data_IF_056195283638
#
_entry.id   IF_056195283638
#
_cell.length_a   1.000
_cell.length_b   1.000
_cell.length_c   1.000
_cell.angle_alpha   90.00
_cell.angle_beta   90.00
_cell.angle_gamma   90.00
#
_symmetry.space_group_name_H-M   'P 1'
#
loop_
_entity.id
_entity.type
_entity.pdbx_description
1 polymer ?
#
# COMPACT_ATOMS: atom_id res chain seq x y z
N UNK A 1 -9.59 -24.37 29.52
CA UNK A 1 -10.16 -25.53 28.63
C UNK A 1 -10.98 -24.48 27.83
N UNK A 2 -10.67 -24.38 26.50
CA UNK A 2 -12.42 -23.98 25.51
C UNK A 2 -12.41 -25.05 24.79
N UNK A 3 -13.54 -25.11 24.64
CA UNK A 3 -14.40 -26.64 24.40
C UNK A 3 -14.39 -26.11 22.70
N UNK A 4 -13.83 -27.51 21.70
CA UNK A 4 -13.69 -26.92 20.65
C UNK A 4 -15.73 -27.39 20.14
N UNK A 5 -16.52 -26.87 19.52
CA UNK A 5 -17.74 -27.64 18.99
C UNK A 5 -17.53 -28.91 17.87
N UNK A 6 -17.77 -29.90 18.82
CA UNK A 6 -18.57 -31.20 17.87
C UNK A 6 -19.28 -30.73 16.89
N UNK A 7 -19.01 -30.39 15.97
CA UNK A 7 -19.89 -30.31 14.10
C UNK A 7 -19.48 -31.32 13.72
N UNK A 8 -20.72 -32.04 13.47
CA UNK A 8 -20.80 -33.20 12.36
C UNK A 8 -19.53 -33.32 10.83
N UNK A 9 -18.98 -34.50 11.10
CA UNK A 9 -18.14 -35.26 9.65
C UNK A 9 -19.14 -35.18 8.61
N UNK A 10 -18.58 -33.66 7.97
CA UNK A 10 -19.15 -33.21 6.72
C UNK A 10 -18.49 -33.91 5.97
N UNK A 11 -19.39 -34.94 4.66
CA UNK A 11 -18.46 -36.19 4.00
C UNK A 11 -17.66 -35.20 3.06
N UNK A 12 -16.44 -36.27 2.98
CA UNK A 12 -15.27 -36.34 2.34
C UNK A 12 -15.94 -35.42 0.73
N UNK A 13 -14.91 -34.56 0.40
CA UNK A 13 -15.15 -33.76 -0.87
C UNK A 13 -14.99 -34.94 -1.90
N UNK A 14 -15.55 -35.25 -3.12
CA UNK A 14 -15.15 -36.51 -3.68
C UNK A 14 -14.10 -35.86 -4.96
N UNK A 15 -13.36 -36.57 -4.52
CA UNK A 15 -12.40 -36.26 -5.97
C UNK A 15 -12.64 -36.59 -7.09
N UNK A 16 -12.35 -35.79 -8.26
CA UNK A 16 -13.09 -36.03 -9.77
C UNK A 16 -11.74 -36.42 -10.56
N UNK A 17 -11.68 -37.69 -10.38
CA UNK A 17 -9.87 -38.13 -10.51
C UNK A 17 -9.18 -38.17 -9.94
N UNK A 18 -8.02 -38.01 -9.94
CA UNK A 18 -6.81 -37.56 -9.27
C UNK A 18 -6.78 -36.21 -8.92
N UNK A 19 -7.62 -35.20 -8.96
CA UNK A 19 -7.16 -33.97 -8.69
C UNK A 19 -9.22 -33.17 -7.74
N UNK A 20 -8.89 -32.43 -7.33
CA UNK A 20 -9.86 -31.61 -6.41
C UNK A 20 -10.19 -30.33 -7.03
N UNK A 21 -11.60 -29.86 -7.36
CA UNK A 21 -12.15 -29.17 -7.76
C UNK A 21 -11.62 -27.77 -7.55
N UNK A 22 -10.73 -26.60 -8.26
CA UNK A 22 -9.89 -25.67 -7.79
C UNK A 22 -10.82 -24.18 -7.11
N UNK A 23 -11.80 -24.44 -7.62
CA UNK A 23 -13.45 -23.80 -6.47
C UNK A 23 -12.73 -24.06 -5.08
N UNK A 24 -12.85 -25.74 -4.65
CA UNK A 24 -12.80 -26.20 -3.07
C UNK A 24 -11.70 -25.75 -2.59
N UNK A 25 -10.10 -25.67 -3.59
CA UNK A 25 -8.81 -25.25 -3.18
C UNK A 25 -8.90 -24.08 -2.76
N UNK A 26 -9.62 -23.67 -3.78
CA UNK A 26 -9.51 -22.05 -3.33
C UNK A 26 -9.79 -21.55 -2.14
N UNK A 27 -11.37 -22.18 -1.99
CA UNK A 27 -12.26 -21.97 -0.92
C UNK A 27 -11.69 -22.40 0.68
N UNK A 28 -10.74 -23.54 0.72
CA UNK A 28 -10.17 -23.84 1.81
C UNK A 28 -9.14 -23.20 1.97
N UNK A 29 -8.24 -23.07 1.01
CA UNK A 29 -7.01 -21.96 1.43
C UNK A 29 -7.16 -20.49 1.78
N UNK A 30 -8.05 -20.10 1.71
CA UNK A 30 -8.95 -18.62 1.84
C UNK A 30 -9.38 -18.82 3.08
N UNK A 31 -9.97 -19.73 3.62
CA UNK A 31 -10.53 -20.24 4.96
C UNK A 31 -9.35 -20.03 5.77
N UNK A 32 -8.09 -21.24 5.78
CA UNK A 32 -6.87 -20.93 6.48
C UNK A 32 -6.07 -19.41 6.27
N UNK A 33 -6.16 -18.78 5.36
CA UNK A 33 -5.24 -17.39 5.37
C UNK A 33 -6.20 -16.29 5.77
N UNK A 34 -7.28 -16.67 6.14
CA UNK A 34 -8.12 -15.90 6.75
C UNK A 34 -8.09 -16.05 8.53
N UNK A 35 -7.37 -17.31 8.79
CA UNK A 35 -7.15 -17.66 10.09
C UNK A 35 -8.48 -18.14 11.05
N UNK A 36 -9.46 -18.59 9.98
CA UNK A 36 -10.80 -19.01 10.64
C UNK A 36 -10.16 -20.76 11.32
N UNK A 37 -9.18 -21.20 10.40
CA UNK A 37 -9.24 -22.59 10.22
C UNK A 37 -7.96 -23.48 10.43
N UNK A 38 -7.51 -23.70 11.30
CA UNK A 38 -6.01 -24.34 11.44
C UNK A 38 -5.72 -25.28 10.55
N UNK A 39 -4.81 -25.74 9.63
CA UNK A 39 -4.30 -26.56 8.92
C UNK A 39 -4.86 -28.49 9.60
N UNK A 40 -4.47 -28.36 10.51
CA UNK A 40 -5.05 -29.56 11.39
C UNK A 40 -6.86 -29.67 11.51
N UNK A 41 -7.24 -28.75 11.78
CA UNK A 41 -8.76 -28.37 12.08
C UNK A 41 -9.39 -28.23 10.44
N UNK A 42 -8.88 -27.99 9.43
CA UNK A 42 -9.21 -27.97 8.11
C UNK A 42 -9.31 -29.47 7.47
N UNK A 43 -8.26 -30.20 7.96
CA UNK A 43 -8.02 -31.39 7.35
C UNK A 43 -9.05 -32.35 7.23
N UNK A 44 -9.35 -32.18 9.05
CA UNK A 44 -10.36 -33.20 10.09
C UNK A 44 -11.76 -32.61 9.31
N UNK A 45 -12.51 -31.56 8.79
CA UNK A 45 -13.52 -30.52 9.07
C UNK A 45 -13.48 -31.26 7.30
N UNK A 46 -13.13 -31.18 6.29
CA UNK A 46 -13.08 -31.88 5.17
C UNK A 46 -12.29 -32.91 4.42
N UNK A 47 -11.62 -33.98 5.56
CA UNK A 47 -11.25 -35.23 5.05
C UNK A 47 -10.48 -35.12 4.09
N UNK A 48 -9.72 -34.21 4.39
CA UNK A 48 -8.65 -34.19 3.04
C UNK A 48 -7.01 -34.58 4.53
N UNK A 49 -6.00 -34.68 3.69
CA UNK A 49 -4.48 -34.96 4.16
C UNK A 49 -4.40 -33.25 4.99
N UNK A 50 -3.17 -33.31 5.64
CA UNK A 50 -3.03 -32.15 6.09
C UNK A 50 -1.86 -31.44 4.69
N UNK A 51 -1.06 -32.66 4.16
CA UNK A 51 0.22 -32.25 3.41
C UNK A 51 -0.57 -32.09 1.87
N UNK A 52 -1.74 -32.57 1.75
CA UNK A 52 -2.67 -32.09 0.46
C UNK A 52 -2.90 -30.30 0.50
N UNK A 53 -3.49 -30.50 1.68
CA UNK A 53 -3.68 -28.61 2.07
C UNK A 53 -2.21 -27.65 2.10
N UNK A 54 -1.35 -28.26 2.93
CA UNK A 54 -0.41 -27.69 3.11
C UNK A 54 0.73 -27.41 1.70
N UNK A 55 0.24 -28.27 0.64
CA UNK A 55 0.65 -28.39 -0.46
C UNK A 55 0.19 -27.09 -1.52
N UNK A 56 -1.69 -27.17 -0.81
CA UNK A 56 -2.16 -25.96 -1.81
C UNK A 56 -1.97 -24.49 -1.68
N UNK A 57 -1.77 -24.62 0.02
CA UNK A 57 -1.60 -22.72 0.61
C UNK A 57 -0.09 -22.79 0.03
N UNK A 58 1.01 -23.64 -0.04
CA UNK A 58 2.47 -22.91 -0.89
C UNK A 58 2.10 -22.78 -2.29
N UNK A 59 1.21 -23.64 -2.66
CA UNK A 59 1.12 -23.46 -3.77
C UNK A 59 0.25 -21.80 -4.17
N UNK A 60 -1.00 -22.11 -3.59
CA UNK A 60 -1.50 -20.06 -3.39
C UNK A 60 -0.54 -19.15 -3.09
N UNK A 61 0.63 -19.47 -2.16
CA UNK A 61 1.59 -18.19 -1.97
C UNK A 61 2.63 -18.39 -2.69
N UNK A 62 3.16 -19.11 -3.80
CA UNK A 62 3.89 -19.10 -5.01
C UNK A 62 3.33 -18.48 -6.10
N UNK A 63 1.84 -18.82 -6.30
CA UNK A 63 1.27 -18.37 -7.72
C UNK A 63 1.40 -16.77 -7.94
N UNK A 64 1.17 -15.85 -6.77
CA UNK A 64 1.52 -14.60 -7.09
C UNK A 64 2.68 -14.75 -7.97
N UNK A 65 3.85 -15.05 -7.54
CA UNK A 65 5.32 -14.84 -7.49
C UNK A 65 5.48 -15.24 -8.97
N UNK A 66 5.01 -15.95 -9.36
CA UNK A 66 5.35 -16.87 -10.96
C UNK A 66 4.62 -16.34 -11.90
N UNK A 67 3.25 -16.07 -11.48
CA UNK A 67 2.20 -15.45 -12.17
C UNK A 67 1.95 -14.06 -11.81
N UNK A 68 2.82 -12.75 -11.97
CA UNK A 68 2.13 -11.66 -11.76
C UNK A 68 0.72 -11.37 -12.08
N UNK A 69 -0.33 -11.88 -11.65
CA UNK A 69 -1.90 -11.30 -11.88
C UNK A 69 -1.50 -10.12 -12.60
N UNK A 70 -1.65 -10.20 -13.92
CA UNK A 70 -1.98 -8.33 -14.30
C UNK A 70 -3.33 -8.30 -13.51
N UNK A 71 -2.91 -7.28 -12.36
CA UNK A 71 -4.07 -6.61 -11.83
C UNK A 71 -5.09 -6.41 -13.06
N UNK A 72 -6.24 -6.61 -13.65
CA UNK A 72 -7.15 -5.58 -14.40
C UNK A 72 -6.71 -4.39 -13.57
N UNK A 73 -6.08 -3.34 -15.05
CA UNK A 73 -5.77 -2.15 -14.73
C UNK A 73 -7.46 -1.28 -14.38
N UNK A 74 -7.75 -1.53 -12.57
CA UNK A 74 -9.49 -1.11 -12.40
C UNK A 74 -9.15 0.56 -13.35
N UNK A 75 -10.31 0.67 -14.06
CA UNK A 75 -10.31 2.09 -14.84
C UNK A 75 -10.49 2.74 -13.11
N UNK A 76 -9.55 4.04 -13.32
CA UNK A 76 -9.41 4.83 -11.94
C UNK A 76 -11.11 5.48 -11.83
N UNK A 77 -11.79 4.44 -11.00
CA UNK A 77 -13.06 5.31 -10.15
C UNK A 77 -12.99 6.70 -10.04
N UNK A 78 -13.96 7.53 -10.32
CA UNK A 78 -13.72 8.96 -10.34
C UNK A 78 -13.69 9.24 -8.96
N UNK A 79 -13.40 8.47 -7.46
CA UNK A 79 -13.34 8.54 -6.26
C UNK A 79 -12.12 8.25 -5.82
N UNK A 80 -11.17 7.71 -6.77
CA UNK A 80 -9.67 7.49 -6.64
C UNK A 80 -9.00 8.53 -7.44
N UNK A 81 -9.53 9.21 -8.27
CA UNK A 81 -8.68 10.39 -8.84
C UNK A 81 -9.02 11.53 -8.32
N UNK A 82 -10.55 11.90 -7.96
CA UNK A 82 -10.64 12.81 -6.80
C UNK A 82 -9.31 13.38 -5.80
N UNK A 83 -9.03 11.59 -5.37
CA UNK A 83 -8.38 11.86 -3.65
C UNK A 83 -7.49 12.25 -4.40
N UNK A 84 -6.73 11.45 -5.34
CA UNK A 84 -5.51 11.72 -5.56
C UNK A 84 -5.23 12.94 -6.29
N UNK A 85 -5.74 13.84 -6.70
CA UNK A 85 -5.56 15.38 -6.84
C UNK A 85 -6.06 16.11 -5.95
N UNK A 86 -7.23 15.55 -4.90
CA UNK A 86 -6.86 16.23 -3.70
C UNK A 86 -6.04 16.45 -2.92
N UNK A 87 -4.40 15.14 -2.45
CA UNK A 87 -3.21 15.11 -2.36
C UNK A 87 -2.38 16.13 -2.76
N UNK A 88 -2.75 16.05 -4.19
CA UNK A 88 -1.94 17.19 -4.84
C UNK A 88 -1.47 18.04 -4.45
N UNK A 89 -3.32 19.05 -4.70
CA UNK A 89 -3.30 20.12 -4.03
C UNK A 89 -2.71 20.76 -2.65
N UNK A 90 -3.36 19.99 -1.65
CA UNK A 90 -2.74 20.07 -0.42
C UNK A 90 -1.10 19.71 -0.34
N UNK A 91 -0.35 19.28 -1.38
CA UNK A 91 1.10 19.04 -1.54
C UNK A 91 1.75 20.02 -1.70
N UNK A 92 1.54 20.86 -2.88
CA UNK A 92 1.54 22.01 -3.69
C UNK A 92 1.37 22.95 -2.78
N UNK A 93 0.04 23.26 -2.15
CA UNK A 93 -0.11 24.04 -1.42
C UNK A 93 1.14 24.74 -0.06
N UNK A 94 1.63 23.17 0.55
CA UNK A 94 2.46 23.58 1.78
C UNK A 94 3.78 23.69 1.03
N UNK A 95 4.33 23.17 -0.05
CA UNK A 95 5.19 23.62 -0.91
C UNK A 95 5.44 25.00 -1.01
N UNK A 96 4.35 25.32 -1.52
CA UNK A 96 4.17 26.68 -1.57
C UNK A 96 4.66 28.05 -0.25
N UNK A 97 3.74 27.71 1.03
CA UNK A 97 3.69 28.14 2.04
C UNK A 97 5.13 28.04 2.45
N UNK A 98 5.77 26.94 2.51
CA UNK A 98 7.27 26.79 2.62
C UNK A 98 8.09 27.80 1.61
N UNK A 99 8.09 27.91 0.33
CA UNK A 99 8.56 28.57 -0.16
C UNK A 99 8.63 30.31 -0.06
N UNK A 100 7.45 29.90 0.18
CA UNK A 100 6.95 31.93 0.67
C UNK A 100 8.00 32.08 2.29
N UNK A 101 7.91 31.30 3.63
CA UNK A 101 8.28 31.59 4.48
C UNK A 101 9.90 31.61 4.35
N UNK A 102 10.65 31.22 3.32
CA UNK A 102 11.81 30.94 3.17
C UNK A 102 12.28 32.33 2.54
N UNK A 103 11.26 33.28 1.67
CA UNK A 103 11.91 34.20 0.60
C UNK A 103 11.34 35.54 1.73
N UNK A 104 10.56 35.10 3.00
CA UNK A 104 10.17 36.29 3.76
C UNK A 104 11.42 36.04 4.86
N UNK A 105 11.86 34.96 5.62
CA UNK A 105 13.39 34.92 6.45
C UNK A 105 14.29 35.33 5.65
N UNK A 106 14.83 35.58 4.10
CA UNK A 106 15.80 35.78 3.66
C UNK A 106 15.71 37.36 3.55
N UNK A 107 14.50 37.88 2.93
CA UNK A 107 14.34 39.16 3.40
C UNK A 107 14.44 40.01 4.24
N UNK A 108 14.10 39.47 5.86
CA UNK A 108 14.14 39.89 6.95
C UNK A 108 15.97 39.62 7.51
N UNK A 109 16.16 38.84 7.09
CA UNK A 109 17.87 38.98 6.90
C UNK A 109 18.64 39.73 6.17
N UNK A 110 18.10 40.12 5.10
CA UNK A 110 18.78 41.45 4.60
C UNK A 110 18.65 42.65 5.40
N UNK A 111 17.01 42.62 5.50
CA UNK A 111 16.94 43.62 6.06
C UNK A 111 17.84 43.84 7.78
N UNK A 112 17.74 43.13 8.37
CA UNK A 112 18.51 43.39 9.61
C UNK A 112 20.10 43.67 9.69
N UNK A 113 20.64 42.91 8.17
CA UNK A 113 21.86 42.84 7.80
C UNK A 113 22.18 44.58 7.45
N UNK A 114 21.91 45.00 6.84
CA UNK A 114 21.72 46.53 6.23
C UNK A 114 21.61 47.42 7.11
N UNK A 115 20.66 47.17 7.77
CA UNK A 115 20.61 47.99 9.77
C UNK A 115 21.84 47.65 10.66
N UNK A 116 21.71 46.82 10.62
CA UNK A 116 23.41 46.45 11.33
C UNK A 116 24.90 47.17 11.51
N UNK A 117 24.64 46.25 9.92
CA UNK A 117 26.65 47.04 9.27
C UNK A 117 26.74 48.16 8.60
N UNK A 118 25.07 48.72 8.50
CA UNK A 118 25.13 49.84 7.57
C UNK A 118 25.54 49.89 6.17
N UNK A 119 25.72 48.78 5.36
CA UNK A 119 25.96 48.37 4.18
C UNK A 119 25.23 48.42 3.40
N UNK A 120 24.40 48.80 2.28
CA UNK A 120 23.27 48.05 1.23
C UNK A 120 23.70 47.18 0.46
N UNK A 121 23.14 45.77 1.16
CA UNK A 121 23.00 44.88 0.35
C UNK A 121 22.29 44.84 -1.21
N UNK A 122 21.28 44.82 -1.24
CA UNK A 122 20.34 45.29 -2.22
C UNK A 122 20.72 45.73 -3.26
N UNK A 123 20.82 45.39 -4.08
CA UNK A 123 21.22 46.38 -5.69
C UNK A 123 19.95 47.15 -6.11
N UNK A 124 20.40 48.97 -6.18
CA UNK A 124 19.14 49.47 -6.81
C UNK A 124 19.06 49.16 -8.40
N UNK A 125 17.82 49.14 -8.79
CA UNK A 125 17.35 48.81 -10.11
C UNK A 125 17.78 50.27 -11.03
N UNK A 126 18.90 50.00 -12.15
CA UNK A 126 19.11 51.13 -12.97
C UNK A 126 20.28 51.62 -12.92
N UNK A 127 21.11 50.76 -11.80
CA UNK A 127 22.65 50.98 -11.67
C UNK A 127 23.57 51.03 -12.46
N UNK A 128 24.43 51.77 -13.65
CA UNK A 128 25.09 51.39 -14.37
C UNK A 128 26.47 50.07 -13.68
N UNK A 129 26.93 49.14 -15.06
CA UNK A 129 27.51 48.29 -14.26
C UNK A 129 28.81 49.02 -14.15
N UNK A 130 29.72 49.02 -12.83
CA UNK A 130 31.13 49.38 -12.92
C UNK A 130 31.96 48.65 -14.17
N UNK A 131 32.28 49.70 -15.17
CA UNK A 131 33.29 48.70 -15.85
C UNK A 131 34.52 48.30 -15.12
N UNK A 132 35.11 47.44 -15.75
CA UNK A 132 36.50 46.88 -15.26
C UNK A 132 38.12 47.24 -15.36
#
# INVERSE_FOLDING_TARGET
MGKVPKNGVKQPFKKRGTSYSEEVKRKIVGEIKSGFHSHRTAAKIYGISRNTINSWVIQDSLLPLIRPIQKPMKEPNETSKVKALSKQVIDLQKALEKANLKIEGLQTMIQVSEEELKIKIRKKLGAKRSKE
#
